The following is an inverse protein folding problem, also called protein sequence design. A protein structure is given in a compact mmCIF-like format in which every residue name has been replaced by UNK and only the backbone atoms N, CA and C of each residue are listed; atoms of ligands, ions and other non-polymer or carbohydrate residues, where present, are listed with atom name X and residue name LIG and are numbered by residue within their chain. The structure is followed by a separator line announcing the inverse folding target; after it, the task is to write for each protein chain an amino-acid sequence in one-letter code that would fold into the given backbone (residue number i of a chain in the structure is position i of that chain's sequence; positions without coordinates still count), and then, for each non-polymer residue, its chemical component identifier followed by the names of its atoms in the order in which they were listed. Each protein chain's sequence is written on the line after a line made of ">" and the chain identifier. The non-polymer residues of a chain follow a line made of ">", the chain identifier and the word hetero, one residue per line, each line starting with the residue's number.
data_IF_788974641480
#
_entry.id   IF_788974641480
#
_cell.length_a   1.000
_cell.length_b   1.000
_cell.length_c   1.000
_cell.angle_alpha   90.00
_cell.angle_beta   90.00
_cell.angle_gamma   90.00
#
_symmetry.space_group_name_H-M   'P 1'
#
loop_
_entity.id
_entity.type
_entity.pdbx_description
1 polymer ?
#
# COMPACT_ATOMS: atom_id res chain seq x y z
N UNK A 1 -4.90 1.30 -10.14
CA UNK A 1 -4.43 0.11 -9.62
C UNK A 1 -3.73 -0.43 -8.96
N UNK A 2 -4.02 -1.16 -7.74
CA UNK A 2 -4.15 -1.30 -5.97
C UNK A 2 -2.70 -2.51 -6.62
N UNK A 3 -1.68 -2.33 -5.55
CA UNK A 3 -0.58 -3.33 -6.07
C UNK A 3 -0.24 -4.40 -4.97
N UNK A 4 -0.35 -4.14 -3.40
CA UNK A 4 -0.75 -4.82 -2.59
C UNK A 4 -1.42 -4.20 -1.87
N UNK A 5 -2.04 -4.86 -0.79
CA UNK A 5 -3.41 -4.09 0.13
C UNK A 5 -2.87 -2.70 0.66
N UNK A 6 -3.33 -1.96 0.96
CA UNK A 6 -2.76 -0.74 1.35
C UNK A 6 -1.84 0.41 0.86
N UNK A 7 -1.80 -0.10 -0.36
CA UNK A 7 -0.74 0.22 -2.22
C UNK A 7 -1.64 0.76 -3.05
N UNK A 8 -2.44 1.59 -2.88
CA UNK A 8 -3.33 1.79 -4.04
C UNK A 8 -2.66 3.23 -4.60
N UNK A 9 -2.96 3.73 -5.97
CA UNK A 9 -3.08 4.83 -6.55
C UNK A 9 -1.41 5.51 -6.96
N UNK A 10 -0.44 4.57 -6.69
CA UNK A 10 0.51 5.16 -6.60
C UNK A 10 1.76 4.58 -8.26
N UNK A 11 0.82 4.23 -9.24
CA UNK A 11 1.63 3.66 -10.38
C UNK A 11 1.32 4.63 -11.40
N UNK A 12 1.88 5.12 -12.33
CA UNK A 12 1.56 5.86 -13.37
C UNK A 12 0.73 4.79 -14.37
N UNK A 13 -0.55 5.32 -14.84
CA UNK A 13 -1.19 4.14 -15.64
C UNK A 13 -0.46 3.90 -17.10
N UNK A 14 -0.34 2.69 -17.37
CA UNK A 14 0.05 2.39 -18.59
C UNK A 14 -0.69 1.13 -19.16
N UNK A 15 -0.77 1.29 -20.44
CA UNK A 15 -2.28 1.07 -21.76
C UNK A 15 -2.22 -0.71 -21.56
N UNK A 16 -1.12 -0.80 -21.89
CA UNK A 16 -0.65 -2.38 -21.55
C UNK A 16 -0.85 -3.31 -20.17
N UNK A 17 -1.51 -2.44 -19.20
CA UNK A 17 -1.24 -3.43 -18.18
C UNK A 17 -2.75 -3.46 -17.36
N UNK A 18 -3.43 -4.51 -16.97
CA UNK A 18 -4.63 -4.57 -16.53
C UNK A 18 -5.08 -5.10 -15.58
N UNK A 19 -6.44 -5.31 -14.95
CA UNK A 19 -6.79 -5.63 -13.62
C UNK A 19 -6.39 -7.26 -13.42
N UNK A 20 -5.42 -8.25 -12.29
CA UNK A 20 -5.00 -9.19 -12.27
C UNK A 20 -3.72 -9.17 -12.53
N UNK A 21 -2.94 -8.22 -13.71
CA UNK A 21 -1.45 -8.26 -14.03
C UNK A 21 -0.79 -8.25 -12.80
N UNK A 22 0.34 -8.96 -12.41
CA UNK A 22 1.19 -9.48 -11.84
C UNK A 22 2.37 -8.13 -12.51
N UNK A 23 2.76 -7.48 -11.55
CA UNK A 23 4.43 -6.32 -12.20
C UNK A 23 5.20 -6.05 -11.47
N UNK A 24 6.47 -6.27 -12.11
CA UNK A 24 7.65 -5.43 -10.85
C UNK A 24 7.40 -3.93 -10.85
N UNK A 25 7.80 -3.45 -9.47
CA UNK A 25 7.68 -1.94 -9.73
C UNK A 25 8.74 -1.25 -9.00
N UNK A 26 9.59 -0.31 -9.51
CA UNK A 26 10.90 0.19 -8.60
C UNK A 26 9.72 1.59 -7.76
N UNK A 27 10.56 1.50 -6.55
CA UNK A 27 10.30 2.19 -5.61
C UNK A 27 11.55 3.67 -5.88
N UNK A 28 10.76 4.63 -6.23
CA UNK A 28 11.62 5.66 -6.88
C UNK A 28 12.08 6.91 -5.35
N UNK A 29 11.28 6.53 -4.18
CA UNK A 29 10.98 7.63 -3.30
C UNK A 29 9.94 7.47 -2.14
N UNK A 30 10.62 7.78 -0.91
CA UNK A 30 9.38 7.47 0.31
C UNK A 30 9.44 9.45 0.48
N UNK A 31 8.36 9.71 0.61
CA UNK A 31 7.85 10.83 1.14
C UNK A 31 7.10 10.98 2.33
N UNK A 32 7.75 10.24 3.35
CA UNK A 32 6.55 9.99 4.86
C UNK A 32 6.20 11.56 5.77
N UNK A 33 6.57 12.82 5.20
CA UNK A 33 6.42 13.43 5.07
C UNK A 33 4.82 14.04 4.84
N UNK A 34 4.72 13.26 3.47
CA UNK A 34 3.44 13.68 2.55
C UNK A 34 2.43 12.00 3.10
N UNK A 35 3.06 11.39 3.56
CA UNK A 35 2.20 10.19 3.67
C UNK A 35 2.32 9.34 1.75
N UNK A 36 3.64 9.64 0.79
CA UNK A 36 3.23 9.09 -0.40
C UNK A 36 4.79 8.30 -0.41
N UNK A 37 4.65 7.10 -1.86
CA UNK A 37 5.22 6.95 -1.68
C UNK A 37 5.59 7.06 -3.58
N UNK A 38 6.53 6.95 -4.08
CA UNK A 38 6.37 7.28 -5.53
C UNK A 38 6.86 6.11 -6.25
N UNK A 39 6.20 5.08 -6.98
CA UNK A 39 6.59 3.66 -7.56
C UNK A 39 6.47 4.02 -8.95
N UNK A 40 7.58 3.16 -9.62
CA UNK A 40 7.48 3.04 -11.47
C UNK A 40 7.32 1.56 -11.52
N UNK A 41 6.89 1.54 -12.32
CA UNK A 41 6.42 0.02 -12.68
C UNK A 41 7.65 -0.02 -14.40
N UNK A 42 8.25 -1.15 -13.83
CA UNK A 42 9.67 -1.55 -14.70
C UNK A 42 8.84 -2.44 -15.65
N UNK A 43 8.26 -3.48 -15.59
CA UNK A 43 7.61 -4.62 -16.38
C UNK A 43 6.84 -5.12 -15.60
N UNK A 44 5.86 -5.93 -16.91
CA UNK A 44 4.81 -7.02 -16.47
C UNK A 44 5.46 -8.53 -16.05
N UNK A 45 4.88 -8.75 -15.29
CA UNK A 45 5.60 -10.52 -14.62
C UNK A 45 4.38 -11.48 -15.37
N UNK A 46 5.02 -12.87 -15.72
CA UNK A 46 3.92 -13.84 -16.42
C UNK A 46 2.65 -13.55 -15.17
N UNK A 47 1.50 -14.49 -15.87
CA UNK A 47 0.47 -14.04 -14.99
C UNK A 47 0.63 -15.53 -13.73
N UNK A 48 0.87 -15.05 -12.67
CA UNK A 48 0.81 -16.48 -11.98
C UNK A 48 -0.73 -17.06 -11.88
N UNK A 49 -1.23 -18.60 -11.90
CA UNK A 49 -2.41 -18.68 -11.72
C UNK A 49 -3.01 -18.66 -10.42
N UNK A 50 -2.52 -18.27 -9.47
CA UNK A 50 -3.31 -18.02 -8.57
C UNK A 50 -2.52 -16.51 -7.58
N UNK A 51 -3.08 -15.69 -7.03
CA UNK A 51 -2.70 -14.71 -6.42
C UNK A 51 -2.22 -15.27 -4.76
N UNK A 52 -0.68 -14.74 -4.60
CA UNK A 52 0.17 -15.55 -3.26
C UNK A 52 -0.77 -15.22 -2.01
N UNK A 53 -0.91 -16.24 -0.96
CA UNK A 53 -1.62 -16.07 0.26
C UNK A 53 -0.78 -14.78 0.93
N UNK A 54 -1.92 -13.67 1.18
CA UNK A 54 -1.12 -12.30 2.00
C UNK A 54 -0.69 -12.89 3.66
N UNK A 55 0.54 -12.41 3.19
CA UNK A 55 1.56 -12.18 4.40
C UNK A 55 1.01 -10.88 5.06
N UNK A 56 0.24 -11.43 6.34
CA UNK A 56 0.12 -10.50 7.39
C UNK A 56 1.24 -10.33 8.50
N UNK A 57 1.55 -9.07 8.72
CA UNK A 57 2.58 -8.82 10.28
C UNK A 57 1.63 -8.99 11.61
N UNK A 58 0.67 -8.63 11.50
CA UNK A 58 -0.02 -8.62 13.08
C UNK A 58 -0.99 -9.67 12.41
N UNK A 59 -0.93 -10.92 13.07
CA UNK A 59 -1.50 -12.01 13.26
C UNK A 59 -2.56 -12.44 14.32
N UNK A 60 -2.80 -11.96 15.40
CA UNK A 60 -3.51 -11.79 16.71
C UNK A 60 -3.64 -10.62 17.27
N UNK A 61 -4.13 -11.43 18.38
CA UNK A 61 -4.93 -9.33 19.48
C UNK A 61 -5.68 -8.83 18.92
N UNK A 62 -6.33 -7.87 19.68
CA UNK A 62 -7.50 -7.19 19.51
C UNK A 62 -6.79 -5.47 18.84
N UNK A 63 -6.51 -5.06 17.71
CA UNK A 63 -6.25 -3.91 17.46
C UNK A 63 -6.99 -2.61 18.05
N UNK A 64 -6.87 -2.25 19.06
CA UNK A 64 -7.18 -0.47 19.83
C UNK A 64 -7.34 0.44 19.17
N UNK A 65 -6.18 0.86 18.50
CA UNK A 65 -5.29 1.98 18.06
C UNK A 65 -4.05 1.74 17.18
N UNK A 66 -4.24 2.55 16.20
CA UNK A 66 -3.71 2.19 15.01
C UNK A 66 -3.26 3.87 14.69
N UNK A 67 -1.99 4.27 14.23
CA UNK A 67 -1.26 5.14 13.51
C UNK A 67 -1.05 5.07 12.14
N UNK A 68 -1.71 5.34 11.08
CA UNK A 68 -1.18 5.46 9.79
C UNK A 68 -0.24 6.11 9.64
N UNK A 69 0.19 7.42 10.13
CA UNK A 69 1.20 8.71 9.69
C UNK A 69 2.18 8.56 10.17
N UNK A 70 3.31 8.30 9.67
CA UNK A 70 4.82 8.71 9.73
C UNK A 70 5.17 9.33 11.02
N UNK A 71 6.15 9.10 11.84
CA UNK A 71 6.63 10.53 12.64
C UNK A 71 6.51 11.30 12.07
N UNK A 72 7.14 11.88 11.03
CA UNK A 72 7.74 12.98 10.49
C UNK A 72 6.11 14.00 9.63
N UNK A 73 5.38 13.57 9.30
CA UNK A 73 4.14 13.77 8.43
C UNK A 73 3.87 15.21 9.15
N UNK A 74 3.86 16.01 8.03
CA UNK A 74 3.57 17.27 8.41
C UNK A 74 2.07 18.03 8.85
N UNK A 75 1.25 16.99 9.10
CA UNK A 75 -0.37 17.47 9.36
C UNK A 75 -0.57 16.83 10.83
N UNK A 76 -1.50 16.79 11.27
CA UNK A 76 -2.46 16.13 12.64
C UNK A 76 -1.73 14.40 12.24
N UNK A 77 -1.43 13.64 13.09
CA UNK A 77 -0.95 12.10 12.98
C UNK A 77 -2.58 11.49 12.13
N UNK A 78 -2.54 10.54 11.23
CA UNK A 78 -3.80 10.05 11.20
C UNK A 78 -4.29 8.82 11.44
N UNK A 79 -5.02 8.89 12.53
CA UNK A 79 -5.02 7.50 13.45
C UNK A 79 -6.44 7.02 12.98
N UNK A 80 -6.31 5.79 13.51
CA UNK A 80 -7.78 5.24 13.97
C UNK A 80 -8.06 4.46 15.07
N UNK A 81 -8.75 5.01 16.21
CA UNK A 81 -9.06 4.80 17.48
C UNK A 81 -10.16 3.41 17.52
N UNK A 82 -10.25 2.54 17.23
CA UNK A 82 -11.32 1.80 17.36
C UNK A 82 -11.97 1.26 18.52
N UNK A 83 -11.48 2.02 19.86
CA UNK A 83 -12.32 1.91 20.64
C UNK A 83 -13.61 2.61 21.31
N UNK A 84 -13.38 4.02 20.53
CA UNK A 84 -14.61 5.05 20.23
C UNK A 84 -15.59 4.35 19.04
N UNK A 85 -16.77 4.27 20.25
CA UNK A 85 -18.10 4.05 20.21
C UNK A 85 -18.51 5.14 18.87
N UNK A 86 -19.63 5.01 17.43
CA UNK A 86 -19.65 6.24 16.80
C UNK A 86 -20.97 6.89 17.18
#
# INVERSE_FOLDING_TARGET
>A
MELTPNLSGLADGREDISEGDSVSVYLKSIRPERMKIKLQIIEKLPREAAPQPLKYQITDGQLTHWVYSPPNYEKDPVVTDFTLTP
#
